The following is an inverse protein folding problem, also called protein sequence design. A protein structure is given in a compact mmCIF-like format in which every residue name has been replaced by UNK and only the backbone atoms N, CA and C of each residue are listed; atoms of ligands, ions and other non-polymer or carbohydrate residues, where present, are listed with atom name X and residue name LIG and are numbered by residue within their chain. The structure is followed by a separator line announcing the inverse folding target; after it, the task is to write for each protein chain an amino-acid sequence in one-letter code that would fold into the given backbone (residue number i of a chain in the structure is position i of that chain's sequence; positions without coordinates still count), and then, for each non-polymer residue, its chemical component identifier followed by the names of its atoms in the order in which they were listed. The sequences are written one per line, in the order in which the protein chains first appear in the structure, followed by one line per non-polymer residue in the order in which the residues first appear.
data_IF_433335836115
#
_entry.id   IF_433335836115
#
_cell.length_a   1.000
_cell.length_b   1.000
_cell.length_c   1.000
_cell.angle_alpha   90.00
_cell.angle_beta   90.00
_cell.angle_gamma   90.00
#
_symmetry.space_group_name_H-M   'P 1'
#
loop_
_entity.id
_entity.type
_entity.pdbx_description
1 polymer ?
#
# COMPACT_ATOMS: atom_id res chain seq x y z
N UNK A 1 14.63 14.91 70.24
CA UNK A 1 14.50 13.52 70.67
C UNK A 1 13.55 13.33 69.40
N UNK A 2 13.77 11.85 68.81
CA UNK A 2 14.79 11.14 68.43
C UNK A 2 14.34 10.12 67.35
N UNK A 3 15.93 9.76 66.73
CA UNK A 3 16.14 8.55 65.86
C UNK A 3 15.22 8.80 64.58
N UNK A 4 15.94 9.05 63.21
CA UNK A 4 16.27 8.04 62.52
C UNK A 4 16.02 6.85 62.54
N UNK A 5 14.99 6.32 61.40
CA UNK A 5 15.25 4.34 60.77
C UNK A 5 15.54 4.27 59.58
N UNK A 6 17.21 4.38 59.51
CA UNK A 6 17.64 3.42 58.58
C UNK A 6 17.38 1.55 58.37
N UNK A 7 16.95 1.40 57.52
CA UNK A 7 16.46 -0.03 57.28
C UNK A 7 17.23 -0.39 56.21
N UNK A 8 18.66 -1.06 56.33
CA UNK A 8 19.67 -1.63 55.28
C UNK A 8 19.22 -3.03 54.51
N UNK A 9 18.90 -2.57 53.05
CA UNK A 9 18.67 -3.42 52.14
C UNK A 9 20.35 -4.32 52.25
N UNK A 10 19.95 -5.40 52.38
CA UNK A 10 20.97 -6.39 52.12
C UNK A 10 20.84 -6.63 50.62
N UNK A 11 21.44 -6.48 49.91
CA UNK A 11 22.16 -6.92 48.45
C UNK A 11 22.49 -8.72 48.57
N UNK A 12 21.47 -9.39 48.01
CA UNK A 12 21.82 -10.75 48.29
C UNK A 12 22.44 -11.15 46.84
N UNK A 13 23.64 -12.17 46.97
CA UNK A 13 24.46 -11.98 45.95
C UNK A 13 23.89 -13.12 44.86
N UNK A 14 22.91 -13.97 44.97
CA UNK A 14 22.56 -14.74 44.34
C UNK A 14 21.82 -14.50 43.04
N UNK A 15 21.45 -13.11 42.68
CA UNK A 15 20.58 -12.43 41.75
C UNK A 15 21.56 -12.39 40.43
N UNK A 16 23.38 -12.55 40.85
CA UNK A 16 24.02 -12.04 39.81
C UNK A 16 24.37 -13.52 38.48
N UNK A 17 24.16 -14.96 39.09
CA UNK A 17 24.23 -16.13 38.40
C UNK A 17 23.06 -15.88 37.69
N UNK A 18 22.10 -15.90 37.72
CA UNK A 18 21.05 -16.06 36.79
C UNK A 18 21.02 -15.19 35.62
N UNK A 19 21.64 -13.92 35.38
CA UNK A 19 21.99 -13.20 34.55
C UNK A 19 22.92 -13.28 33.44
N UNK A 20 23.88 -13.15 34.09
CA UNK A 20 25.14 -14.01 33.48
C UNK A 20 24.45 -15.60 32.47
N UNK A 21 23.79 -16.77 33.07
CA UNK A 21 23.69 -17.67 32.53
C UNK A 21 22.29 -17.35 31.23
N UNK A 22 21.09 -16.61 31.69
CA UNK A 22 20.29 -16.10 30.00
C UNK A 22 21.34 -15.49 29.71
N UNK A 23 22.22 -14.22 29.81
CA UNK A 23 23.09 -13.84 28.91
C UNK A 23 23.68 -14.84 27.93
N UNK A 24 24.23 -15.80 28.20
CA UNK A 24 24.93 -16.76 27.71
C UNK A 24 23.90 -17.51 26.79
N UNK A 25 22.68 -17.88 27.09
CA UNK A 25 21.82 -18.55 26.54
C UNK A 25 21.38 -17.58 25.45
N UNK A 26 21.22 -16.39 25.85
CA UNK A 26 20.68 -15.94 24.36
C UNK A 26 21.71 -15.69 23.64
N UNK A 27 23.28 -15.53 23.65
CA UNK A 27 23.98 -15.40 22.79
C UNK A 27 24.50 -16.79 21.78
N UNK A 28 24.52 -17.71 22.99
CA UNK A 28 24.43 -19.17 21.71
C UNK A 28 23.08 -19.12 20.91
N UNK A 29 21.68 -18.68 21.24
CA UNK A 29 20.28 -18.67 20.39
C UNK A 29 21.29 -17.94 19.11
N UNK A 30 21.67 -16.86 19.39
CA UNK A 30 21.78 -15.89 18.30
C UNK A 30 22.89 -16.67 17.09
N UNK A 31 23.58 -17.19 17.96
CA UNK A 31 25.26 -17.96 17.10
C UNK A 31 24.38 -19.25 16.10
N UNK A 32 23.29 -19.67 17.02
CA UNK A 32 22.96 -20.90 15.77
C UNK A 32 21.73 -20.53 15.17
N UNK A 33 21.13 -19.49 14.77
CA UNK A 33 20.41 -18.56 14.13
C UNK A 33 21.12 -18.50 12.70
N UNK A 34 22.59 -17.14 13.34
CA UNK A 34 23.26 -17.41 11.75
C UNK A 34 24.25 -18.52 11.17
N UNK A 35 24.31 -19.95 12.15
CA UNK A 35 25.01 -21.08 11.82
C UNK A 35 23.87 -20.99 10.48
N UNK A 36 22.37 -21.65 10.95
CA UNK A 36 21.80 -22.28 10.46
C UNK A 36 21.23 -21.18 8.48
N UNK A 37 21.17 -19.90 9.03
CA UNK A 37 21.39 -19.24 7.70
C UNK A 37 22.53 -19.20 7.00
N UNK A 38 23.79 -19.89 7.76
CA UNK A 38 24.89 -19.74 6.56
C UNK A 38 24.65 -20.79 5.75
N UNK A 39 24.32 -22.09 6.93
CA UNK A 39 24.34 -23.35 6.05
C UNK A 39 23.12 -23.48 5.36
N UNK A 40 22.37 -23.11 5.57
CA UNK A 40 20.78 -22.81 4.32
C UNK A 40 21.07 -22.14 2.82
N UNK A 41 22.00 -20.72 3.36
CA UNK A 41 22.50 -20.55 1.92
C UNK A 41 22.95 -20.94 1.04
N UNK A 42 23.99 -21.74 1.62
CA UNK A 42 25.02 -22.60 0.96
C UNK A 42 24.44 -23.91 0.81
N UNK A 43 23.53 -24.56 1.23
CA UNK A 43 22.75 -25.79 0.92
C UNK A 43 21.96 -25.79 -0.52
N UNK A 44 21.19 -24.80 -0.33
CA UNK A 44 20.10 -24.08 -1.25
C UNK A 44 20.91 -22.66 -1.99
N UNK A 45 21.89 -22.58 -3.04
CA UNK A 45 22.34 -21.42 -3.91
C UNK A 45 20.71 -21.20 -4.90
N UNK A 46 20.68 -19.81 -4.45
CA UNK A 46 19.23 -19.29 -5.42
C UNK A 46 19.83 -19.10 -6.77
N UNK A 47 19.08 -19.98 -7.75
CA UNK A 47 19.41 -19.96 -9.02
C UNK A 47 19.05 -18.41 -9.95
N UNK A 48 19.31 -17.19 -9.26
CA UNK A 48 18.88 -16.73 -9.87
C UNK A 48 19.71 -16.21 -10.63
N UNK A 49 20.33 -17.00 -11.71
CA UNK A 49 21.09 -16.28 -13.11
C UNK A 49 20.17 -16.48 -13.97
N UNK A 50 19.58 -15.87 -15.25
CA UNK A 50 19.82 -16.09 -16.34
C UNK A 50 18.72 -14.81 -16.97
N UNK A 51 19.32 -14.38 -18.53
CA UNK A 51 18.25 -13.76 -19.13
C UNK A 51 18.26 -11.78 -19.15
N UNK A 52 19.57 -11.65 -19.37
CA UNK A 52 19.70 -10.38 -19.78
C UNK A 52 19.25 -10.30 -21.38
N UNK A 53 18.29 -10.15 -22.23
CA UNK A 53 18.52 -10.31 -23.50
C UNK A 53 18.42 -8.68 -23.71
N UNK A 54 19.30 -7.88 -24.47
CA UNK A 54 19.19 -6.75 -25.65
C UNK A 54 18.65 -7.47 -26.80
N UNK A 55 18.09 -6.39 -27.51
CA UNK A 55 17.60 -7.01 -29.05
C UNK A 55 17.08 -5.46 -29.49
N UNK A 56 18.33 -5.35 -30.02
CA UNK A 56 18.01 -4.05 -31.09
C UNK A 56 18.05 -4.42 -32.30
N UNK A 57 17.45 -4.11 -33.50
CA UNK A 57 17.28 -4.35 -34.55
C UNK A 57 16.52 -4.07 -35.57
N UNK A 58 16.54 -2.62 -36.20
CA UNK A 58 16.80 -2.46 -37.52
C UNK A 58 15.63 -2.94 -38.71
N UNK A 59 15.31 -2.07 -38.90
CA UNK A 59 14.80 -2.01 -40.49
C UNK A 59 15.02 -3.25 -41.90
N UNK A 60 13.82 -3.99 -42.50
CA UNK A 60 14.02 -3.54 -43.74
C UNK A 60 12.57 -3.14 -44.62
N UNK A 61 12.32 -2.66 -45.20
CA UNK A 61 11.56 -2.45 -46.35
C UNK A 61 11.15 -3.87 -46.76
N UNK A 62 9.38 -3.76 -47.35
CA UNK A 62 9.24 -4.99 -48.52
C UNK A 62 7.87 -4.10 -49.03
N UNK A 63 8.37 -3.11 -50.30
CA UNK A 63 7.29 -2.75 -51.55
C UNK A 63 6.45 -4.56 -51.74
N UNK A 64 5.25 -3.84 -51.48
CA UNK A 64 4.25 -4.13 -53.05
C UNK A 64 3.31 -3.59 -53.19
N UNK A 65 3.14 -2.83 -54.41
CA UNK A 65 2.41 -2.33 -54.93
C UNK A 65 0.83 -3.20 -54.95
N UNK A 66 0.06 -2.89 -55.24
CA UNK A 66 -1.45 -3.12 -56.12
C UNK A 66 -2.44 -2.06 -56.26
N UNK A 67 -2.89 -1.80 -57.20
CA UNK A 67 -3.38 -0.43 -57.34
C UNK A 67 -4.86 -1.07 -57.34
N UNK A 68 -5.92 0.20 -56.99
CA UNK A 68 -7.33 -0.18 -57.17
C UNK A 68 -7.68 1.63 -56.87
N UNK A 69 -8.57 1.80 -57.89
CA UNK A 69 -9.14 2.82 -57.93
C UNK A 69 -10.50 3.55 -56.97
N UNK A 70 -10.89 4.66 -56.68
CA UNK A 70 -11.96 5.20 -57.22
C UNK A 70 -12.60 6.26 -55.81
N UNK A 71 -12.85 7.51 -56.39
CA UNK A 71 -13.43 8.60 -55.73
C UNK A 71 -12.72 9.26 -54.09
N UNK A 72 -12.41 10.97 -55.00
CA UNK A 72 -12.31 11.74 -54.19
C UNK A 72 -13.67 12.49 -54.02
N UNK A 73 -14.38 12.15 -52.76
CA UNK A 73 -14.54 14.17 -52.36
C UNK A 73 -14.18 14.30 -50.39
N UNK A 74 -13.83 15.33 -50.74
CA UNK A 74 -12.52 15.43 -48.98
C UNK A 74 -14.17 15.90 -48.41
N UNK A 75 -14.04 15.48 -46.60
CA UNK A 75 -14.21 16.45 -45.79
C UNK A 75 -13.71 16.32 -44.52
N UNK A 76 -12.63 17.07 -44.28
CA UNK A 76 -11.41 16.35 -43.52
C UNK A 76 -12.33 16.96 -42.32
N UNK A 77 -12.99 15.95 -41.24
CA UNK A 77 -12.94 16.66 -39.85
C UNK A 77 -11.99 15.36 -38.94
N UNK A 78 -10.84 15.68 -39.17
CA UNK A 78 -9.60 15.79 -38.02
C UNK A 78 -10.07 15.78 -36.82
N UNK A 79 -10.63 14.68 -35.86
CA UNK A 79 -11.08 14.57 -35.29
C UNK A 79 -10.33 13.93 -34.19
N UNK A 80 -8.92 14.97 -33.87
CA UNK A 80 -8.08 14.96 -32.53
C UNK A 80 -7.92 13.15 -32.04
N UNK A 81 -7.06 12.53 -32.81
CA UNK A 81 -6.25 11.07 -32.21
C UNK A 81 -5.62 11.68 -30.51
N UNK A 82 -6.85 11.61 -29.77
CA UNK A 82 -6.39 12.11 -28.14
C UNK A 82 -5.42 10.81 -27.72
N UNK A 83 -3.85 11.30 -28.25
CA UNK A 83 -3.08 10.70 -28.14
C UNK A 83 -2.60 10.39 -26.83
N UNK A 84 -3.34 9.69 -25.49
CA UNK A 84 -3.18 9.88 -24.01
C UNK A 84 -1.89 10.00 -23.82
N UNK A 85 -0.73 10.93 -23.90
CA UNK A 85 0.05 11.34 -23.31
C UNK A 85 0.06 10.36 -21.88
N UNK A 86 0.41 9.41 -21.61
CA UNK A 86 0.45 8.44 -20.33
C UNK A 86 1.42 9.16 -19.42
N UNK A 87 0.67 9.99 -18.56
CA UNK A 87 1.04 11.16 -17.26
C UNK A 87 2.37 10.16 -16.26
N UNK A 88 3.42 10.96 -16.84
CA UNK A 88 4.30 10.24 -16.26
C UNK A 88 4.29 10.90 -15.07
N UNK A 89 5.01 10.21 -14.01
CA UNK A 89 5.45 10.83 -12.32
C UNK A 89 6.50 11.33 -12.40
N UNK A 90 6.29 12.51 -11.89
CA UNK A 90 7.71 13.48 -11.36
C UNK A 90 8.62 13.29 -10.04
N UNK A 91 9.81 12.37 -10.83
CA UNK A 91 10.45 12.04 -9.34
C UNK A 91 10.97 13.24 -8.41
N UNK A 92 10.58 14.11 -8.17
CA UNK A 92 10.62 15.38 -7.71
C UNK A 92 9.22 15.81 -6.90
N UNK A 93 8.57 15.20 -7.32
CA UNK A 93 7.22 15.40 -6.26
C UNK A 93 6.98 14.35 -5.35
N UNK A 94 6.29 15.06 -4.35
CA UNK A 94 5.87 13.49 -2.59
C UNK A 94 4.57 12.37 -3.89
N UNK A 95 4.44 11.14 -3.59
CA UNK A 95 3.19 10.74 -4.29
C UNK A 95 2.19 10.64 -3.18
N UNK A 96 1.41 10.61 -3.03
CA UNK A 96 0.01 9.94 -3.18
C UNK A 96 -0.13 8.81 -3.61
N UNK A 97 -0.24 7.19 -2.72
CA UNK A 97 -0.74 6.20 -3.63
C UNK A 97 -1.98 5.97 -3.12
N UNK A 98 -2.94 6.05 -3.62
CA UNK A 98 -4.17 5.48 -2.87
C UNK A 98 -4.44 3.81 -3.34
N UNK A 99 -4.67 3.12 -1.95
CA UNK A 99 -4.77 1.68 -2.44
C UNK A 99 -6.11 1.47 -2.27
N UNK A 100 -6.78 0.60 -3.88
CA UNK A 100 -8.22 0.60 -4.34
C UNK A 100 -8.34 -1.18 -3.95
N UNK A 101 -9.44 -1.15 -3.51
CA UNK A 101 -9.64 -2.57 -3.20
C UNK A 101 -11.03 -2.88 -1.80
N UNK A 102 -11.67 -4.06 -2.37
CA UNK A 102 -12.33 -4.40 -1.57
C UNK A 102 -11.94 -5.25 0.34
N UNK A 103 -12.51 -4.84 1.29
CA UNK A 103 -12.11 -5.41 2.68
C UNK A 103 -11.68 -6.36 2.36
N UNK A 104 -10.63 -7.20 3.16
CA UNK A 104 -10.23 -8.49 2.68
C UNK A 104 -8.98 -8.89 1.45
N UNK A 105 -9.15 -7.74 0.57
CA UNK A 105 -8.31 -7.81 -0.47
C UNK A 105 -6.73 -7.88 -0.23
N UNK A 106 -6.37 -7.48 1.21
CA UNK A 106 -4.91 -7.70 1.27
C UNK A 106 -4.05 -6.17 0.98
N UNK A 107 -4.35 -5.16 0.92
CA UNK A 107 -4.33 -3.75 1.30
C UNK A 107 -3.26 -3.29 2.16
N UNK A 108 -3.90 -3.45 3.69
CA UNK A 108 -3.11 -3.16 3.98
C UNK A 108 -1.36 -3.99 4.45
N UNK A 109 -1.90 -5.61 3.77
CA UNK A 109 -0.53 -6.41 4.04
C UNK A 109 0.34 -5.71 3.11
N UNK A 110 0.07 -5.42 1.68
CA UNK A 110 0.41 -5.10 0.76
C UNK A 110 1.43 -3.51 1.39
N UNK A 111 0.38 -2.79 1.50
CA UNK A 111 1.23 -1.41 2.62
C UNK A 111 2.54 -1.56 2.81
N UNK A 112 2.50 -2.44 3.94
CA UNK A 112 3.22 -2.93 5.14
C UNK A 112 4.61 -3.27 4.36
N UNK A 113 4.10 -4.56 3.46
CA UNK A 113 5.78 -5.11 2.77
C UNK A 113 6.18 -4.09 2.34
N UNK A 114 5.35 -3.32 1.01
CA UNK A 114 6.03 -2.14 0.29
C UNK A 114 6.81 -1.27 0.68
N UNK A 115 6.29 -0.73 2.36
CA UNK A 115 7.29 -0.09 2.88
C UNK A 115 8.34 -0.37 3.82
N UNK A 116 8.12 -1.78 4.17
CA UNK A 116 9.87 -2.79 4.69
C UNK A 116 10.67 -2.68 3.85
N UNK A 117 10.14 -2.97 2.09
CA UNK A 117 10.76 -3.58 1.19
C UNK A 117 11.78 -2.66 0.16
N UNK A 118 10.66 -1.75 -0.02
CA UNK A 118 10.81 -1.23 -1.46
C UNK A 118 11.19 0.89 -0.50
N UNK A 119 9.80 1.06 -0.26
CA UNK A 119 9.68 2.52 0.27
C UNK A 119 10.15 3.03 1.70
N UNK A 120 10.89 2.41 2.20
CA UNK A 120 10.89 2.83 3.86
C UNK A 120 10.52 4.34 4.24
N UNK A 121 10.32 5.54 3.30
CA UNK A 121 10.12 6.94 3.36
C UNK A 121 8.57 6.75 3.37
N UNK A 122 7.60 5.82 2.92
CA UNK A 122 6.31 6.12 3.24
C UNK A 122 5.70 6.19 4.49
N UNK A 123 4.72 7.23 4.61
CA UNK A 123 3.69 7.14 5.90
C UNK A 123 2.93 6.32 4.68
N UNK A 124 2.06 4.87 5.68
CA UNK A 124 0.95 4.50 5.82
C UNK A 124 -0.15 5.07 6.46
N UNK A 125 -1.06 5.68 5.50
CA UNK A 125 -2.32 6.21 6.82
C UNK A 125 -3.51 5.70 6.95
N UNK A 126 -3.70 4.70 7.83
CA UNK A 126 -4.91 3.86 7.37
C UNK A 126 -5.86 4.10 8.60
N UNK A 127 -7.53 3.83 8.11
CA UNK A 127 -8.65 4.50 8.39
C UNK A 127 -9.06 3.91 9.55
N UNK A 128 -8.75 2.09 9.52
CA UNK A 128 -9.52 1.19 11.12
C UNK A 128 -8.34 1.77 11.73
N UNK A 129 -6.97 2.33 11.67
CA UNK A 129 -5.85 2.89 12.45
C UNK A 129 -6.42 4.45 13.57
N UNK A 130 -7.26 5.23 12.51
CA UNK A 130 -7.81 6.27 13.14
C UNK A 130 -9.05 6.16 13.50
N UNK A 131 -10.44 5.01 13.26
CA UNK A 131 -10.92 4.87 13.36
C UNK A 131 -11.48 4.32 14.84
N UNK A 132 -10.41 3.34 15.01
CA UNK A 132 -9.63 2.85 16.37
C UNK A 132 -9.17 3.76 17.30
N UNK A 133 -8.41 4.82 17.14
CA UNK A 133 -8.19 6.10 17.67
C UNK A 133 -9.50 6.74 18.33
N UNK A 134 -10.31 7.28 17.50
CA UNK A 134 -11.26 8.15 17.55
C UNK A 134 -12.79 7.08 18.40
N UNK A 135 -12.88 6.00 18.11
CA UNK A 135 -14.04 5.49 18.76
C UNK A 135 -13.41 4.25 20.05
N UNK A 136 -12.12 3.82 19.99
CA UNK A 136 -11.70 2.59 20.81
C UNK A 136 -11.64 1.42 20.00
N UNK A 137 -12.70 1.29 18.64
CA UNK A 137 -11.97 0.02 18.29
C UNK A 137 -12.75 0.23 16.79
N UNK A 138 -12.29 -0.65 15.65
CA UNK A 138 -12.14 -0.25 13.93
C UNK A 138 -13.73 -0.67 13.84
N UNK A 139 -14.49 -1.38 14.61
CA UNK A 139 -15.78 -1.50 14.14
C UNK A 139 -17.02 -0.86 13.89
N UNK A 140 -16.46 0.88 14.71
CA UNK A 140 -17.65 1.71 14.60
C UNK A 140 -17.27 2.76 13.51
N UNK A 141 -18.80 2.66 13.20
CA UNK A 141 -18.20 3.86 11.95
C UNK A 141 -19.67 4.85 12.47
N UNK A 142 -19.44 5.16 13.00
CA UNK A 142 -20.56 6.56 13.61
C UNK A 142 -19.91 7.73 13.67
N UNK A 143 -18.77 7.57 13.10
CA UNK A 143 -17.86 9.09 12.99
C UNK A 143 -16.43 8.95 11.69
N UNK A 144 -17.32 8.35 10.74
CA UNK A 144 -16.56 8.73 9.54
C UNK A 144 -16.25 9.67 9.00
N UNK A 145 -17.25 10.92 9.18
CA UNK A 145 -16.87 12.36 8.82
C UNK A 145 -15.61 12.52 9.14
N UNK A 146 -15.61 12.63 10.46
CA UNK A 146 -14.21 13.02 11.54
C UNK A 146 -12.72 11.72 10.94
N UNK A 147 -13.14 10.60 10.42
CA UNK A 147 -12.01 9.96 10.00
C UNK A 147 -11.67 10.47 8.54
N UNK A 148 -12.85 10.41 8.13
CA UNK A 148 -12.42 11.39 6.32
C UNK A 148 -11.27 12.71 6.75
N UNK A 149 -11.77 13.55 8.02
CA UNK A 149 -11.47 14.69 8.22
C UNK A 149 -9.95 14.65 8.59
N UNK A 150 -10.25 14.01 9.44
CA UNK A 150 -8.52 13.42 9.95
C UNK A 150 -7.17 12.55 8.79
N UNK A 151 -7.78 12.18 8.14
CA UNK A 151 -7.23 11.18 6.49
C UNK A 151 -6.41 11.93 5.86
N UNK A 152 -7.57 13.51 5.92
CA UNK A 152 -7.47 14.64 4.67
C UNK A 152 -6.06 15.23 5.52
N UNK A 153 -6.27 15.37 6.68
CA UNK A 153 -5.21 16.48 7.47
C UNK A 153 -3.74 15.59 7.26
N UNK A 154 -3.64 14.60 7.63
CA UNK A 154 -2.59 13.45 7.31
C UNK A 154 -1.85 13.46 6.39
N UNK A 155 -2.88 13.63 5.12
CA UNK A 155 -2.40 13.59 3.42
C UNK A 155 -1.88 15.21 3.46
N UNK A 156 -2.41 16.04 4.12
CA UNK A 156 -1.79 17.65 3.83
C UNK A 156 -0.59 17.99 4.38
N UNK A 157 -0.79 16.93 5.92
CA UNK A 157 0.45 17.23 6.47
C UNK A 157 1.86 16.71 5.92
N UNK A 158 1.62 15.62 5.44
CA UNK A 158 2.47 15.06 4.67
C UNK A 158 3.26 15.52 3.42
N UNK A 159 2.14 16.38 2.63
CA UNK A 159 2.45 17.09 1.54
C UNK A 159 3.54 17.67 1.97
N UNK A 160 2.99 18.98 3.17
CA UNK A 160 3.83 19.99 3.59
C UNK A 160 5.30 19.55 3.57
N UNK A 161 5.43 18.52 4.30
CA UNK A 161 6.47 18.12 4.37
C UNK A 161 7.05 17.17 3.04
N UNK A 162 6.67 17.50 2.23
CA UNK A 162 7.34 16.75 0.81
C UNK A 162 7.66 15.19 1.26
N UNK A 163 6.74 14.39 1.91
CA UNK A 163 6.47 13.20 2.23
C UNK A 163 5.68 12.67 1.41
N UNK A 164 6.14 11.22 0.55
CA UNK A 164 5.10 10.63 0.26
C UNK A 164 4.20 9.79 0.89
N UNK A 165 2.71 9.20 0.95
CA UNK A 165 2.26 8.81 1.99
C UNK A 165 1.44 7.53 0.80
N UNK A 166 0.93 6.44 2.15
CA UNK A 166 -0.02 5.67 0.87
C UNK A 166 -1.51 5.56 2.29
N UNK A 167 -2.49 5.50 1.48
CA UNK A 167 -3.88 5.66 1.73
C UNK A 167 -3.87 4.42 1.63
N UNK A 168 -4.61 3.81 2.47
CA UNK A 168 -4.75 2.39 3.70
C UNK A 168 -6.64 2.33 3.77
N UNK A 169 -7.49 2.40 2.93
CA UNK A 169 -8.62 2.96 3.13
C UNK A 169 -9.66 2.48 2.25
N UNK A 170 -10.85 1.94 2.61
CA UNK A 170 -11.63 0.95 1.71
C UNK A 170 -12.55 1.93 1.55
N UNK A 171 -13.73 2.46 2.78
CA UNK A 171 -15.03 2.72 2.20
C UNK A 171 -14.41 4.76 1.38
N UNK A 172 -13.70 5.40 1.80
CA UNK A 172 -13.32 6.53 1.12
C UNK A 172 -12.77 6.75 -0.25
N UNK A 173 -11.80 5.92 0.16
CA UNK A 173 -10.60 5.97 -1.21
C UNK A 173 -12.20 5.06 -2.68
N UNK A 174 -13.06 4.26 -1.91
CA UNK A 174 -14.12 4.12 -3.20
C UNK A 174 -15.39 5.13 -3.51
N UNK A 175 -15.49 6.40 -2.59
CA UNK A 175 -15.97 7.36 -2.60
C UNK A 175 -15.48 8.71 -3.80
N UNK A 176 -16.55 9.06 -4.66
CA UNK A 176 -16.08 9.97 -5.72
C UNK A 176 -15.42 11.40 -5.61
N UNK A 177 -16.17 11.59 -4.23
CA UNK A 177 -16.10 12.73 -3.29
C UNK A 177 -15.08 13.35 -2.39
N UNK A 178 -14.79 11.94 -1.31
CA UNK A 178 -13.13 11.89 -1.12
C UNK A 178 -12.08 12.19 -2.32
N UNK A 179 -12.07 10.91 -3.33
CA UNK A 179 -11.35 11.28 -4.39
C UNK A 179 -10.97 12.37 -4.52
N UNK A 180 -12.01 13.42 -5.03
CA UNK A 180 -12.18 14.67 -5.43
C UNK A 180 -11.81 15.66 -4.03
N UNK A 181 -11.71 15.53 -3.18
CA UNK A 181 -10.97 16.17 -1.82
C UNK A 181 -9.73 15.99 -2.16
N UNK A 182 -9.31 14.81 -2.59
CA UNK A 182 -7.87 14.73 -2.65
C UNK A 182 -6.57 15.20 -3.90
N UNK A 183 -7.75 15.21 -4.94
CA UNK A 183 -7.35 16.01 -6.10
C UNK A 183 -7.21 17.33 -5.58
N UNK A 184 -8.03 17.83 -4.94
CA UNK A 184 -7.99 19.46 -4.56
C UNK A 184 -6.76 19.77 -3.90
N UNK A 185 -6.44 18.98 -2.59
CA UNK A 185 -4.91 19.20 -1.52
C UNK A 185 -3.82 18.77 -2.55
N UNK A 186 -4.23 17.59 -3.81
CA UNK A 186 -2.73 17.23 -4.64
C UNK A 186 -2.86 17.33 -6.23
N UNK A 187 -2.95 18.96 -6.00
CA UNK A 187 -3.02 19.13 -7.75
C UNK A 187 -1.60 18.35 -8.24
N UNK A 188 -1.56 18.46 -9.54
CA UNK A 188 -0.77 18.11 -10.12
C UNK A 188 0.85 18.78 -10.29
N UNK A 189 1.06 19.83 -9.78
CA UNK A 189 1.96 20.96 -9.95
C UNK A 189 2.62 20.27 -8.21
N UNK A 190 1.71 19.74 -7.42
CA UNK A 190 2.14 19.56 -5.96
C UNK A 190 2.57 18.04 -5.49
N UNK A 191 2.19 16.78 -6.25
CA UNK A 191 1.76 15.75 -5.70
C UNK A 191 1.65 14.74 -7.31
N UNK A 192 2.23 13.26 -6.88
CA UNK A 192 2.10 12.46 -8.03
C UNK A 192 0.73 11.96 -6.99
N UNK A 193 -0.28 11.54 -8.01
CA UNK A 193 -1.61 10.55 -7.62
C UNK A 193 -1.10 9.63 -8.28
N UNK A 194 -1.27 8.27 -7.23
CA UNK A 194 -0.75 7.10 -8.03
C UNK A 194 -1.70 6.31 -7.30
N UNK A 195 -2.42 5.22 -7.82
CA UNK A 195 -3.36 4.29 -7.39
C UNK A 195 -3.04 2.85 -7.80
N UNK A 196 -3.13 1.68 -6.69
CA UNK A 196 -3.11 0.53 -6.93
C UNK A 196 -4.35 -0.16 -6.48
N UNK A 197 -4.72 -1.01 -7.81
CA UNK A 197 -5.58 -1.92 -7.82
C UNK A 197 -5.86 -3.67 -6.97
N UNK A 198 -6.23 -3.32 -6.18
CA UNK A 198 -6.74 -4.97 -5.41
C UNK A 198 -7.91 -5.80 -6.08
N UNK A 199 -8.01 -6.52 -6.77
CA UNK A 199 -9.00 -6.93 -8.03
C UNK A 199 -8.98 -8.28 -7.42
N UNK A 200 -10.03 -8.45 -5.71
CA UNK A 200 -10.06 -9.92 -5.46
C UNK A 200 -11.83 -10.27 -5.31
N UNK A 201 -12.29 -11.59 -5.67
CA UNK A 201 -13.64 -11.88 -5.89
C UNK A 201 -14.14 -11.53 -4.48
N UNK A 202 -15.62 -10.94 -3.84
CA UNK A 202 -15.87 -11.03 -2.48
C UNK A 202 -16.29 -12.37 -1.96
N UNK A 203 -15.87 -13.36 -2.54
CA UNK A 203 -16.31 -14.69 -1.90
C UNK A 203 -14.66 -15.12 -1.30
N UNK A 204 -13.79 -15.04 -2.45
CA UNK A 204 -12.75 -14.96 -1.67
C UNK A 204 -12.38 -13.76 -0.45
N UNK A 205 -12.19 -12.41 -0.58
CA UNK A 205 -11.83 -12.05 0.73
C UNK A 205 -12.82 -12.33 2.19
N UNK A 206 -14.16 -12.41 1.65
CA UNK A 206 -14.77 -13.23 2.93
C UNK A 206 -13.88 -14.22 3.31
N UNK A 207 -13.64 -15.35 2.88
CA UNK A 207 -12.81 -16.28 3.37
C UNK A 207 -11.39 -16.10 4.17
N UNK A 208 -11.04 -15.17 3.60
CA UNK A 208 -9.75 -14.28 4.13
C UNK A 208 -10.02 -13.49 5.82
N UNK A 209 -10.91 -12.82 5.71
CA UNK A 209 -11.36 -12.07 6.76
C UNK A 209 -12.24 -13.12 7.98
N UNK A 210 -12.68 -14.41 7.50
CA UNK A 210 -13.32 -15.29 8.57
C UNK A 210 -12.05 -15.65 8.67
N UNK A 211 -11.21 -16.67 7.84
CA UNK A 211 -9.54 -17.23 8.87
C UNK A 211 -9.26 -15.87 9.70
N UNK A 212 -8.46 -14.76 9.19
CA UNK A 212 -8.33 -13.72 10.32
C UNK A 212 -8.93 -13.67 11.57
N UNK A 213 -9.99 -13.79 11.82
CA UNK A 213 -11.08 -13.49 12.85
C UNK A 213 -10.79 -14.73 13.58
N UNK A 214 -10.75 -15.87 13.08
CA UNK A 214 -10.74 -17.39 13.38
C UNK A 214 -8.88 -17.46 14.27
N UNK A 215 -8.48 -16.94 13.89
CA UNK A 215 -6.78 -16.70 13.73
C UNK A 215 -6.88 -15.94 14.78
N UNK A 216 -7.71 -15.06 15.64
CA UNK A 216 -7.88 -13.83 16.96
C UNK A 216 -7.92 -13.11 16.37
N UNK A 217 -7.51 -12.27 14.76
CA UNK A 217 -6.88 -11.20 14.47
C UNK A 217 -8.29 -10.23 14.38
N UNK A 218 -8.00 -8.87 15.32
CA UNK A 218 -9.30 -7.84 15.07
C UNK A 218 -9.41 -7.36 13.60
N UNK A 219 -10.66 -7.58 12.93
CA UNK A 219 -11.26 -6.97 11.69
C UNK A 219 -12.42 -6.64 11.54
N UNK A 220 -12.66 -5.99 10.81
CA UNK A 220 -14.45 -5.38 10.13
C UNK A 220 -14.72 -6.58 9.69
N UNK A 221 -16.34 -6.89 9.82
CA UNK A 221 -16.71 -8.35 9.05
C UNK A 221 -17.77 -7.64 8.29
N UNK A 222 -17.65 -7.42 7.27
CA UNK A 222 -18.50 -6.65 6.26
C UNK A 222 -19.70 -8.15 5.72
N UNK A 223 -20.45 -7.65 5.31
CA UNK A 223 -21.48 -9.02 4.36
C UNK A 223 -21.13 -8.96 3.17
N UNK A 224 -21.88 -10.51 3.10
CA UNK A 224 -21.09 -10.58 1.51
C UNK A 224 -22.20 -9.07 0.64
N UNK A 225 -23.05 -8.65 0.99
CA UNK A 225 -23.46 -7.90 0.06
C UNK A 225 -22.84 -6.33 -0.11
N UNK A 226 -22.28 -6.18 0.81
CA UNK A 226 -21.49 -4.97 1.39
C UNK A 226 -19.66 -5.34 0.50
N UNK A 227 -19.54 -6.72 0.59
CA UNK A 227 -18.16 -6.74 -0.70
C UNK A 227 -18.73 -6.81 -2.04
N UNK A 228 -19.98 -7.04 -2.34
CA UNK A 228 -20.38 -6.83 -3.70
C UNK A 228 -20.38 -5.33 -4.15
N UNK A 229 -21.41 -4.87 -3.28
CA UNK A 229 -21.09 -3.23 -3.55
C UNK A 229 -19.85 -2.62 -3.93
N UNK A 230 -19.00 -3.08 -2.74
CA UNK A 230 -17.62 -2.00 -2.93
C UNK A 230 -16.78 -2.79 -3.89
N UNK A 231 -16.78 -3.90 -4.79
CA UNK A 231 -16.49 -4.75 -5.96
C UNK A 231 -16.86 -3.86 -6.98
N UNK A 232 -18.04 -3.65 -7.36
CA UNK A 232 -18.78 -2.82 -8.06
C UNK A 232 -18.26 -1.57 -8.26
N UNK A 233 -18.00 -0.69 -7.34
CA UNK A 233 -18.06 0.67 -7.13
C UNK A 233 -16.55 0.52 -7.65
N UNK A 234 -15.67 -0.23 -7.25
CA UNK A 234 -14.13 -0.64 -7.58
C UNK A 234 -13.77 -0.81 -9.12
N UNK A 235 -14.65 -1.28 -9.79
CA UNK A 235 -14.63 -1.59 -11.14
C UNK A 235 -15.05 -0.64 -11.94
N UNK A 236 -16.28 0.62 -11.90
CA UNK A 236 -16.94 1.82 -11.72
C UNK A 236 -14.98 2.32 -11.85
N UNK A 237 -14.79 2.77 -10.49
CA UNK A 237 -13.26 3.68 -10.48
C UNK A 237 -12.33 2.80 -11.42
N UNK A 238 -12.31 1.56 -11.98
CA UNK A 238 -11.40 1.26 -12.67
C UNK A 238 -11.28 1.49 -14.05
N UNK A 239 -12.95 2.12 -14.30
CA UNK A 239 -13.03 2.69 -15.54
C UNK A 239 -12.29 4.08 -15.61
N UNK A 240 -12.40 4.75 -14.87
CA UNK A 240 -12.45 6.05 -15.17
C UNK A 240 -11.26 7.15 -14.40
N UNK A 241 -10.39 6.15 -13.44
CA UNK A 241 -9.50 6.55 -12.68
C UNK A 241 -8.19 7.55 -13.54
N UNK A 242 -8.31 6.84 -15.05
CA UNK A 242 -7.19 7.83 -16.38
C UNK A 242 -7.71 9.03 -16.69
N UNK A 243 -8.93 9.30 -16.21
CA UNK A 243 -9.79 10.44 -16.75
C UNK A 243 -9.77 11.39 -15.43
N UNK A 244 -10.25 10.69 -14.35
CA UNK A 244 -9.60 11.60 -13.12
C UNK A 244 -8.01 11.97 -12.80
N UNK A 245 -7.14 11.42 -13.94
CA UNK A 245 -5.80 11.72 -13.57
C UNK A 245 -5.21 10.97 -12.75
N UNK A 246 -5.80 10.06 -12.28
CA UNK A 246 -4.78 8.87 -11.51
C UNK A 246 -3.49 7.83 -12.61
N UNK A 247 -2.91 7.81 -12.05
CA UNK A 247 -1.93 6.82 -13.02
C UNK A 247 -1.46 5.68 -12.14
N UNK A 248 -1.48 4.34 -12.26
CA UNK A 248 -1.64 3.38 -11.89
C UNK A 248 0.10 2.93 -11.73
N UNK A 249 0.07 1.94 -10.52
CA UNK A 249 1.61 1.69 -9.96
C UNK A 249 1.82 0.46 -10.43
#
# INVERSE_FOLDING_TARGET
MSVVTAVLAKRHPCVKASRARAAVISVVCVLLLFAFRFFYRHAYPSSSDTKRVRGRSSRTSKDSRGHSSRHGSGKGSDESGSSSKRRKRDPSLPTILMLIGIHGSGKSFWAKRYTEAVHKSYLILCSDTIRSQLTGTINNYTREDEVEEKLLKEVMHALELRRSCIIDDCPHSLSPEFRAKLKALAPDEKANRVVKFFCVKPSYAMTRIQSDVEEGMVRYIPTMIELEKDAERMAEFQKTHKEDGWVEN
#
